data_IF_983045401181
#
_entry.id   IF_983045401181
#
_cell.length_a   1.000
_cell.length_b   1.000
_cell.length_c   1.000
_cell.angle_alpha   90.00
_cell.angle_beta   90.00
_cell.angle_gamma   90.00
#
_symmetry.space_group_name_H-M   'P 1'
#
loop_
_entity.id
_entity.type
_entity.pdbx_description
1 polymer ?
#
# COMPACT_ATOMS: atom_id res chain seq x y z
N UNK A 1 46.80 8.30 41.70
CA UNK A 1 46.02 9.08 41.20
C UNK A 1 45.19 7.87 40.42
N UNK A 2 44.21 7.14 40.65
CA UNK A 2 43.41 6.00 40.25
C UNK A 2 42.38 6.82 39.28
N UNK A 3 42.53 6.78 38.04
CA UNK A 3 41.61 7.05 36.89
C UNK A 3 40.61 6.07 37.15
N UNK A 4 39.20 6.58 37.90
CA UNK A 4 38.37 5.70 36.78
C UNK A 4 37.60 6.31 35.53
N UNK A 5 37.47 5.19 34.79
CA UNK A 5 36.81 5.91 33.33
C UNK A 5 34.98 5.14 33.64
N UNK A 6 34.53 5.70 33.68
CA UNK A 6 32.63 4.82 33.38
C UNK A 6 32.31 4.22 32.31
N UNK A 7 32.31 3.48 32.76
CA UNK A 7 31.19 2.50 31.41
C UNK A 7 30.16 3.13 30.86
N UNK A 8 29.92 3.90 30.21
CA UNK A 8 28.69 4.42 29.79
C UNK A 8 28.05 3.36 28.70
N UNK A 9 27.02 2.92 29.23
CA UNK A 9 25.90 1.68 28.67
C UNK A 9 25.25 2.67 27.91
N UNK A 10 24.94 2.25 26.30
CA UNK A 10 24.29 2.92 25.55
C UNK A 10 23.24 1.69 25.55
N UNK A 11 22.25 2.47 25.87
CA UNK A 11 20.43 0.90 25.98
C UNK A 11 20.00 1.54 24.46
N UNK A 12 20.54 0.71 23.90
CA UNK A 12 19.68 0.23 22.32
C UNK A 12 17.74 -0.02 22.29
N UNK A 13 17.55 1.37 22.26
CA UNK A 13 15.59 1.30 22.05
C UNK A 13 15.61 0.46 20.90
N UNK A 14 14.71 -0.72 20.64
CA UNK A 14 14.08 -1.34 19.65
C UNK A 14 12.90 -0.14 18.92
N UNK A 15 13.48 0.23 18.06
CA UNK A 15 12.75 1.22 17.27
C UNK A 15 11.87 0.19 16.55
N UNK A 16 10.30 -0.06 16.93
CA UNK A 16 9.19 -0.50 16.21
C UNK A 16 8.82 0.17 15.09
N UNK A 17 9.42 -0.74 13.75
CA UNK A 17 8.79 0.05 12.60
C UNK A 17 7.80 -0.78 12.48
N UNK A 18 7.27 -0.30 12.47
CA UNK A 18 5.76 -0.23 12.18
C UNK A 18 5.56 -0.15 10.76
N UNK A 19 6.09 -1.39 9.46
CA UNK A 19 6.56 -1.06 8.52
C UNK A 19 4.53 -1.06 7.84
N UNK A 20 4.15 0.13 7.54
CA UNK A 20 2.95 0.80 6.73
C UNK A 20 3.05 0.08 5.62
N UNK A 21 2.31 -0.66 5.70
CA UNK A 21 2.25 -2.02 4.50
C UNK A 21 1.24 -0.79 3.51
N UNK A 22 1.86 -0.24 2.59
CA UNK A 22 1.34 0.95 1.71
C UNK A 22 0.99 -0.32 0.53
N UNK A 23 -0.74 -0.18 0.60
CA UNK A 23 -1.25 -1.00 -0.24
C UNK A 23 -0.63 -0.76 -1.63
N UNK A 24 -0.49 -1.66 -1.67
CA UNK A 24 0.30 -1.84 -3.74
C UNK A 24 -0.52 -1.82 -4.68
N UNK A 25 -0.73 -0.85 -4.89
CA UNK A 25 -1.42 0.07 -6.04
C UNK A 25 -0.77 -0.45 -7.27
N UNK A 26 -1.60 -1.54 -8.17
CA UNK A 26 -1.01 -1.79 -9.21
C UNK A 26 -0.73 -0.59 -10.70
N UNK A 27 0.17 0.23 -10.29
CA UNK A 27 0.02 1.24 -11.56
C UNK A 27 1.00 0.16 -12.78
N UNK A 28 0.36 0.35 -13.66
CA UNK A 28 0.32 -0.46 -15.20
C UNK A 28 1.40 0.49 -15.66
N UNK A 29 2.64 -0.16 -15.30
CA UNK A 29 4.17 0.44 -15.99
C UNK A 29 3.87 0.65 -17.95
N UNK A 30 4.34 2.17 -17.86
CA UNK A 30 4.29 2.16 -19.50
C UNK A 30 5.60 1.54 -20.08
N UNK A 31 5.38 0.66 -21.33
CA UNK A 31 6.54 0.25 -21.39
C UNK A 31 7.57 1.32 -22.44
N UNK A 32 8.91 1.80 -22.34
CA UNK A 32 9.89 2.79 -23.15
C UNK A 32 9.13 2.38 -24.52
N UNK A 33 9.45 1.31 -25.52
CA UNK A 33 9.46 0.96 -26.76
C UNK A 33 8.03 1.33 -27.12
N UNK A 34 6.72 1.55 -26.49
CA UNK A 34 5.61 1.64 -26.99
C UNK A 34 5.47 2.81 -26.74
N UNK A 35 5.82 3.60 -25.49
CA UNK A 35 6.22 5.12 -25.60
C UNK A 35 6.97 5.74 -26.92
N UNK A 36 8.05 5.43 -27.04
CA UNK A 36 9.18 5.89 -28.44
C UNK A 36 8.08 5.41 -30.09
N UNK A 37 7.26 4.64 -29.81
CA UNK A 37 6.81 4.79 -31.15
C UNK A 37 4.99 5.03 -31.10
N UNK A 38 4.77 4.86 -29.82
CA UNK A 38 2.94 5.50 -30.20
C UNK A 38 3.14 6.63 -29.76
N UNK A 39 4.04 7.61 -28.83
CA UNK A 39 3.62 8.45 -28.09
C UNK A 39 4.71 9.39 -28.79
N UNK A 40 5.87 9.16 -29.02
CA UNK A 40 6.70 9.64 -29.64
C UNK A 40 6.80 9.51 -31.30
N UNK A 41 6.24 8.81 -31.89
CA UNK A 41 6.14 8.23 -33.01
C UNK A 41 7.77 8.27 -34.08
N UNK A 42 8.48 7.40 -33.36
CA UNK A 42 9.55 7.74 -33.98
C UNK A 42 9.52 5.70 -34.68
N UNK A 43 10.56 6.22 -35.51
CA UNK A 43 10.93 5.09 -36.08
C UNK A 43 11.72 3.97 -35.02
N UNK A 44 10.92 2.48 -35.63
CA UNK A 44 11.38 1.74 -34.01
C UNK A 44 12.89 1.36 -34.45
N UNK A 45 13.79 1.48 -35.45
CA UNK A 45 14.92 1.21 -35.07
C UNK A 45 16.03 2.91 -34.70
N UNK A 46 15.20 3.75 -34.61
CA UNK A 46 14.85 4.44 -33.53
C UNK A 46 15.47 4.62 -32.08
N UNK A 47 14.45 3.60 -31.62
CA UNK A 47 13.90 3.32 -30.37
C UNK A 47 14.75 2.50 -30.05
N UNK A 48 15.06 1.56 -30.54
CA UNK A 48 16.18 0.06 -30.38
C UNK A 48 17.02 0.64 -29.66
N UNK A 49 17.75 1.83 -30.44
CA UNK A 49 19.00 2.82 -29.76
C UNK A 49 18.75 2.63 -28.43
N UNK A 50 18.14 3.61 -27.81
CA UNK A 50 18.19 3.34 -26.52
C UNK A 50 18.63 4.31 -26.06
N UNK A 51 18.71 5.56 -26.72
CA UNK A 51 19.78 6.55 -26.27
C UNK A 51 19.63 7.29 -25.01
N UNK A 52 20.72 7.59 -24.38
CA UNK A 52 20.28 8.39 -22.85
C UNK A 52 19.29 9.48 -22.09
N UNK A 53 18.91 10.19 -23.38
CA UNK A 53 18.53 11.29 -23.43
C UNK A 53 16.95 10.69 -24.02
N UNK A 54 16.64 9.62 -24.54
CA UNK A 54 15.56 9.14 -25.00
C UNK A 54 15.36 8.65 -23.47
N UNK A 55 15.66 7.89 -22.71
CA UNK A 55 15.56 7.20 -21.99
C UNK A 55 14.97 8.23 -20.96
N UNK A 56 15.83 9.53 -20.58
CA UNK A 56 15.32 9.92 -19.47
C UNK A 56 14.34 10.94 -19.66
N UNK A 57 13.77 11.07 -21.08
CA UNK A 57 12.40 11.34 -21.16
C UNK A 57 11.38 11.04 -21.20
N UNK A 58 11.69 9.71 -21.24
CA UNK A 58 10.37 8.23 -21.21
C UNK A 58 10.63 8.50 -19.23
N UNK A 59 11.28 8.63 -18.67
CA UNK A 59 11.60 8.77 -17.24
C UNK A 59 10.32 9.49 -16.22
N UNK A 60 10.96 10.98 -17.40
CA UNK A 60 9.97 12.02 -17.19
C UNK A 60 8.53 11.63 -17.26
N UNK A 61 8.27 11.41 -18.62
CA UNK A 61 6.95 11.49 -19.35
C UNK A 61 6.24 10.01 -17.86
N UNK A 62 7.02 8.93 -17.73
CA UNK A 62 6.30 8.18 -16.77
C UNK A 62 5.88 8.71 -15.34
N UNK A 63 7.01 9.43 -14.55
CA UNK A 63 6.74 9.79 -13.48
C UNK A 63 5.49 10.82 -13.71
N UNK A 64 5.07 11.88 -14.59
CA UNK A 64 3.89 12.61 -15.04
C UNK A 64 2.26 11.25 -15.00
N UNK A 65 2.59 10.70 -16.09
CA UNK A 65 1.75 9.59 -15.67
C UNK A 65 1.18 8.61 -14.29
N UNK A 66 2.12 8.39 -13.50
CA UNK A 66 2.19 7.41 -12.38
C UNK A 66 1.68 8.14 -11.61
N UNK A 67 1.95 9.43 -11.34
CA UNK A 67 1.50 9.93 -10.44
C UNK A 67 0.01 10.30 -10.62
N UNK A 68 -0.67 10.32 -11.45
CA UNK A 68 -2.42 10.54 -11.49
C UNK A 68 -2.83 9.05 -11.29
N UNK A 69 -2.13 8.09 -12.23
CA UNK A 69 -2.90 7.07 -11.59
C UNK A 69 -2.92 6.63 -10.28
N UNK A 70 -1.78 6.50 -9.08
CA UNK A 70 -1.83 6.28 -8.21
C UNK A 70 -2.97 7.00 -7.38
N UNK A 71 -3.61 8.30 -7.85
CA UNK A 71 -4.50 8.88 -7.17
C UNK A 71 -6.29 8.12 -7.40
N UNK A 72 -6.15 8.06 -9.11
CA UNK A 72 -7.12 7.48 -9.36
C UNK A 72 -7.50 5.74 -9.18
N UNK A 73 -6.44 5.23 -8.43
CA UNK A 73 -6.77 3.90 -8.15
C UNK A 73 -7.02 4.13 -6.79
N UNK A 74 -6.33 4.82 -5.79
CA UNK A 74 -7.30 5.09 -4.33
C UNK A 74 -8.42 5.21 -4.47
N UNK A 75 -8.82 6.23 -5.22
CA UNK A 75 -10.30 7.06 -5.30
C UNK A 75 -11.46 5.02 -6.02
N UNK A 76 -10.81 4.50 -6.72
CA UNK A 76 -11.29 3.11 -7.06
C UNK A 76 -11.50 2.20 -5.82
N UNK A 77 -10.00 1.90 -4.79
CA UNK A 77 -10.40 1.26 -3.68
C UNK A 77 -11.78 1.93 -2.43
N UNK A 78 -11.60 3.30 -3.13
CA UNK A 78 -12.52 4.07 -1.76
C UNK A 78 -13.82 3.86 -1.82
N UNK A 79 -13.80 3.85 -3.38
CA UNK A 79 -15.88 3.91 -3.73
C UNK A 79 -15.94 2.00 -3.74
N UNK A 80 -14.93 1.17 -4.12
CA UNK A 80 -15.38 -0.68 -4.05
C UNK A 80 -15.44 -0.28 -2.60
N UNK A 81 -14.95 -0.11 -1.22
CA UNK A 81 -15.31 -0.20 -0.06
C UNK A 81 -16.55 0.74 0.53
N UNK A 82 -16.74 1.95 -0.17
CA UNK A 82 -18.24 2.45 0.37
C UNK A 82 -19.22 1.38 -0.11
N UNK A 83 -18.87 1.06 -1.64
CA UNK A 83 -20.03 0.10 -2.27
C UNK A 83 -20.24 -0.71 -1.76
N UNK A 84 -19.44 -1.64 -0.82
CA UNK A 84 -19.41 -2.72 -0.06
C UNK A 84 -20.09 -2.48 1.40
N UNK A 85 -19.22 -1.45 2.15
CA UNK A 85 -19.81 -1.65 3.81
C UNK A 85 -20.72 -0.54 3.98
N UNK A 86 -21.25 0.17 3.09
CA UNK A 86 -22.59 1.26 2.88
C UNK A 86 -23.59 0.54 1.69
N UNK A 87 -22.93 0.83 0.88
CA UNK A 87 -24.42 0.35 0.06
C UNK A 87 -25.13 -0.65 0.29
N UNK A 88 -24.05 -1.37 0.31
CA UNK A 88 -24.96 -3.24 -0.04
C UNK A 88 -24.85 -3.90 1.24
N UNK A 89 -24.39 -3.16 2.65
CA UNK A 89 -24.91 -3.50 3.69
C UNK A 89 -26.16 -2.47 4.87
N UNK A 90 -27.12 -2.15 3.43
CA UNK A 90 -28.22 -1.82 4.36
C UNK A 90 -28.45 -2.58 5.23
N UNK A 91 -29.04 -2.40 6.57
CA UNK A 91 -29.50 -2.88 7.68
C UNK A 91 -30.57 -3.66 6.84
N UNK A 92 -31.83 -3.13 6.15
CA UNK A 92 -33.49 -3.44 6.19
C UNK A 92 -32.98 -4.57 5.10
N UNK A 93 -31.87 -4.90 3.98
CA UNK A 93 -31.48 -5.71 2.96
C UNK A 93 -30.63 -6.95 3.60
N UNK A 94 -29.51 -6.87 4.82
CA UNK A 94 -29.09 -7.70 5.31
C UNK A 94 -28.77 -7.45 6.51
N UNK A 95 -30.07 -7.99 7.75
CA UNK A 95 -30.18 -7.72 8.62
C UNK A 95 -28.71 -8.84 9.64
N UNK A 96 -28.41 -8.33 10.86
CA UNK A 96 -27.70 -8.40 11.49
C UNK A 96 -27.26 -10.00 12.12
N UNK A 97 -28.59 -9.97 12.48
CA UNK A 97 -29.51 -11.75 12.84
C UNK A 97 -28.71 -12.92 11.77
N UNK A 98 -28.59 -12.32 10.57
CA UNK A 98 -28.22 -13.22 9.16
C UNK A 98 -26.59 -13.64 9.12
N UNK A 99 -25.90 -12.40 9.59
CA UNK A 99 -24.92 -12.16 9.45
C UNK A 99 -23.72 -12.78 10.55
N UNK A 100 -23.08 -14.07 10.25
CA UNK A 100 -22.28 -14.99 11.59
C UNK A 100 -21.26 -14.70 12.16
N UNK A 101 -20.59 -13.48 10.70
CA UNK A 101 -19.26 -13.35 10.91
C UNK A 101 -18.74 -11.81 12.01
N UNK A 102 -20.05 -11.19 12.38
CA UNK A 102 -20.11 -10.42 13.14
C UNK A 102 -19.93 -10.52 14.90
N UNK A 103 -21.08 -11.57 14.77
CA UNK A 103 -21.20 -12.51 16.38
C UNK A 103 -19.90 -12.61 17.24
N UNK A 104 -18.98 -12.49 16.17
CA UNK A 104 -17.53 -12.93 16.91
C UNK A 104 -16.35 -12.17 17.16
N UNK A 105 -17.17 -11.22 17.77
CA UNK A 105 -16.13 -10.17 18.35
C UNK A 105 -17.23 -9.72 20.05
N UNK A 106 -17.53 -11.16 20.30
CA UNK A 106 -17.47 -10.79 21.99
C UNK A 106 -16.32 -10.50 22.79
N UNK A 107 -16.10 -9.38 23.50
CA UNK A 107 -14.74 -9.01 24.32
C UNK A 107 -15.03 -10.22 25.21
N UNK A 108 -14.09 -10.68 25.70
CA UNK A 108 -13.84 -11.62 27.11
C UNK A 108 -13.38 -11.05 27.70
N UNK A 109 -14.40 -10.65 29.28
CA UNK A 109 -14.04 -10.47 30.50
C UNK A 109 -13.02 -10.99 31.01
N UNK A 110 -11.87 -10.50 31.54
CA UNK A 110 -10.91 -10.86 31.94
C UNK A 110 -11.39 -11.09 33.64
N UNK A 111 -11.71 -12.51 34.37
CA UNK A 111 -11.73 -13.07 35.40
C UNK A 111 -13.04 -14.08 35.79
N UNK A 112 -12.70 -15.18 34.96
CA UNK A 112 -13.07 -16.55 35.85
C UNK A 112 -11.92 -17.52 35.99
N UNK A 113 -11.58 -17.58 37.47
CA UNK A 113 -10.99 -18.43 38.13
C UNK A 113 -11.97 -20.51 37.39
N UNK A 114 -10.74 -20.58 37.38
CA UNK A 114 -11.26 -22.24 36.63
C UNK A 114 -10.95 -22.95 37.92
N UNK A 115 -11.74 -22.98 38.79
CA UNK A 115 -11.63 -24.12 39.67
C UNK A 115 -11.53 -25.62 38.66
N UNK A 116 -10.84 -26.25 38.92
CA UNK A 116 -10.83 -27.80 38.22
C UNK A 116 -11.13 -28.60 39.51
N UNK A 117 -11.75 -30.25 39.38
CA UNK A 117 -12.36 -30.71 40.21
C UNK A 117 -11.67 -31.33 41.30
#
# INVERSE_FOLDING_TARGET
MRRLLLVSALALAPLMSGGAQAQRLDVQTMNFDLWCQETQHLPVARCDKRLPEDEATFEAYRAKVEKYETDYLRGQEAGAQLNRTILHNDPVDNPVDKNTSAAEQKPTTPGQTRSTP
#
